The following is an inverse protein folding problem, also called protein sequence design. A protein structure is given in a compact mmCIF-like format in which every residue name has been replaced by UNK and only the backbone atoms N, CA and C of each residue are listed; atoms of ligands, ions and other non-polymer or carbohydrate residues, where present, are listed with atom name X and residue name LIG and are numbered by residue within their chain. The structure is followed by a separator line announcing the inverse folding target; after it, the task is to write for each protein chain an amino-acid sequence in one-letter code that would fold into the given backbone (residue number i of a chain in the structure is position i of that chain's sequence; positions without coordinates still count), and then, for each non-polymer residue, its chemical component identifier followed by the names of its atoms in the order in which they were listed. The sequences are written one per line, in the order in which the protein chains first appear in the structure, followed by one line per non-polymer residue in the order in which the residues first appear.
data_IF_950881431737
#
_entry.id   IF_950881431737
#
_cell.length_a   1.000
_cell.length_b   1.000
_cell.length_c   1.000
_cell.angle_alpha   90.00
_cell.angle_beta   90.00
_cell.angle_gamma   90.00
#
_symmetry.space_group_name_H-M   'P 1'
#
loop_
_entity.id
_entity.type
_entity.pdbx_description
1 polymer ?
#
# COMPACT_ATOMS: atom_id res chain seq x y z
N UNK A 1 16.03 -8.10 -9.78
CA UNK A 1 16.04 -6.88 -9.62
C UNK A 1 16.27 -6.15 -8.51
N UNK A 2 17.45 -5.29 -8.18
CA UNK A 2 17.37 -4.32 -6.84
C UNK A 2 16.65 -3.35 -6.43
N UNK A 3 16.61 -3.35 -5.32
CA UNK A 3 15.33 -1.73 -5.01
C UNK A 3 15.92 -0.56 -5.56
N UNK A 4 17.16 0.01 -5.45
CA UNK A 4 18.08 0.83 -5.79
C UNK A 4 17.64 1.08 -7.54
N UNK A 5 17.46 0.08 -7.89
CA UNK A 5 17.29 0.25 -9.35
C UNK A 5 15.85 0.58 -9.87
N UNK A 6 15.07 0.51 -8.70
CA UNK A 6 13.28 0.50 -8.96
C UNK A 6 13.07 2.41 -8.53
N UNK A 7 13.72 2.79 -7.28
CA UNK A 7 14.46 3.67 -7.01
C UNK A 7 15.68 4.45 -6.00
N UNK A 8 16.21 4.97 -6.66
CA UNK A 8 17.73 4.79 -6.25
C UNK A 8 17.40 5.53 -4.68
N UNK A 9 18.38 4.83 -3.36
CA UNK A 9 18.57 5.00 -2.46
C UNK A 9 18.45 6.72 -1.64
N UNK A 10 18.97 7.80 -2.53
CA UNK A 10 18.89 9.23 -2.68
C UNK A 10 17.73 9.64 -2.98
N UNK A 11 16.50 9.14 -3.75
CA UNK A 11 15.44 9.92 -4.39
C UNK A 11 14.28 9.06 -3.37
N UNK A 12 13.43 9.91 -2.66
CA UNK A 12 12.44 9.42 -1.78
C UNK A 12 10.75 8.99 -2.27
N UNK A 13 10.93 8.89 -3.97
CA UNK A 13 9.42 9.28 -4.94
C UNK A 13 9.60 8.93 -6.63
N UNK A 14 8.84 8.36 -6.98
CA UNK A 14 8.90 8.33 -8.31
C UNK A 14 7.72 7.86 -8.81
N UNK A 15 8.00 8.18 -10.64
CA UNK A 15 6.15 7.70 -10.99
C UNK A 15 6.57 6.69 -12.10
N UNK A 16 4.98 6.03 -11.62
CA UNK A 16 4.52 4.33 -12.11
C UNK A 16 3.78 4.40 -12.92
N UNK A 17 2.96 4.64 -14.82
CA UNK A 17 1.54 4.68 -15.23
C UNK A 17 0.99 6.13 -14.74
N UNK A 18 1.69 7.23 -14.55
CA UNK A 18 1.49 8.89 -14.30
C UNK A 18 1.10 8.70 -12.75
N UNK A 19 1.14 7.89 -11.80
CA UNK A 19 1.48 8.01 -10.59
C UNK A 19 2.79 8.12 -9.68
N UNK A 20 2.56 9.38 -8.62
CA UNK A 20 3.95 9.76 -7.64
C UNK A 20 3.90 8.28 -6.90
N UNK A 21 4.82 7.37 -6.70
CA UNK A 21 5.09 6.27 -5.84
C UNK A 21 6.14 7.15 -4.98
N UNK A 22 5.84 7.12 -3.82
CA UNK A 22 6.87 7.43 -2.43
C UNK A 22 7.43 6.45 -2.22
N UNK A 23 9.19 6.04 -1.94
CA UNK A 23 9.93 5.41 -1.23
C UNK A 23 9.17 4.83 0.23
N UNK A 24 9.18 3.90 0.24
CA UNK A 24 8.68 3.24 1.63
C UNK A 24 6.79 3.17 1.48
N UNK A 25 6.52 3.51 -0.03
CA UNK A 25 4.42 3.05 0.21
C UNK A 25 4.20 1.82 0.68
N UNK A 26 4.83 0.66 0.13
CA UNK A 26 4.39 -0.53 0.58
C UNK A 26 4.48 -0.80 1.78
N UNK A 27 5.88 -0.54 2.44
CA UNK A 27 5.79 -0.50 3.82
C UNK A 27 5.04 0.21 4.42
N UNK A 28 4.83 1.32 4.24
CA UNK A 28 3.37 2.09 4.78
C UNK A 28 2.05 1.19 4.88
N UNK A 29 2.15 0.33 3.52
CA UNK A 29 0.41 -0.08 3.46
C UNK A 29 0.09 -1.11 4.69
N UNK A 30 1.58 -2.15 4.77
CA UNK A 30 1.76 -3.55 5.40
C UNK A 30 1.58 -2.71 6.75
N UNK A 31 2.15 -1.82 6.96
CA UNK A 31 1.57 -1.07 8.53
C UNK A 31 1.04 -0.55 8.89
N UNK A 32 0.14 -0.15 7.87
CA UNK A 32 -1.98 0.13 7.86
C UNK A 32 -2.49 -0.82 7.98
N UNK A 33 -2.15 -1.86 7.05
CA UNK A 33 -3.15 -3.10 6.95
C UNK A 33 -3.16 -3.41 8.16
N UNK A 34 -1.61 -3.99 9.38
CA UNK A 34 -1.51 -4.71 9.95
C UNK A 34 -2.50 -4.05 11.28
N UNK A 35 -2.36 -2.50 11.39
CA UNK A 35 -2.70 -1.62 12.04
C UNK A 35 -4.40 -1.94 12.12
N UNK A 36 -5.18 -1.82 10.73
CA UNK A 36 -6.30 -2.55 10.36
C UNK A 36 -7.19 -3.68 11.20
N UNK A 37 -6.17 -4.51 11.29
CA UNK A 37 -6.57 -6.25 11.57
C UNK A 37 -6.48 -6.63 12.87
N UNK A 38 -6.05 -5.25 13.43
CA UNK A 38 -5.71 -5.53 15.16
C UNK A 38 -6.36 -4.25 16.04
N UNK A 39 -6.76 -3.02 14.93
CA UNK A 39 -6.42 -2.11 16.33
C UNK A 39 -8.63 -1.57 16.48
N UNK A 40 -8.55 -1.12 17.50
CA UNK A 40 -10.30 -0.42 17.56
C UNK A 40 -10.73 0.18 16.17
N UNK A 41 -11.83 0.48 16.35
CA UNK A 41 -12.71 1.36 15.47
C UNK A 41 -12.03 2.77 14.92
N UNK A 42 -11.39 3.57 16.01
CA UNK A 42 -10.71 4.95 16.10
C UNK A 42 -9.46 4.85 14.93
N UNK A 43 -9.19 3.82 15.17
CA UNK A 43 -7.13 3.22 14.54
C UNK A 43 -7.41 3.00 13.64
N UNK A 44 -8.44 1.81 13.67
CA UNK A 44 -8.59 1.38 12.13
C UNK A 44 -9.64 2.05 11.27
N UNK A 45 -10.10 3.21 11.11
CA UNK A 45 -10.73 4.35 10.57
C UNK A 45 -9.66 5.06 9.99
N UNK A 46 -8.81 5.12 10.74
CA UNK A 46 -7.44 5.77 10.32
C UNK A 46 -6.79 5.12 8.99
N UNK A 47 -6.56 4.00 9.65
CA UNK A 47 -5.70 2.76 9.11
C UNK A 47 -6.10 2.85 7.69
N UNK A 48 -7.35 2.37 7.39
CA UNK A 48 -8.33 2.57 6.09
C UNK A 48 -8.13 3.68 5.10
N UNK A 49 -8.32 4.93 5.78
CA UNK A 49 -8.12 6.12 5.21
C UNK A 49 -6.62 6.15 3.94
N UNK A 50 -5.65 5.81 4.97
CA UNK A 50 -4.15 5.55 4.90
C UNK A 50 -4.22 4.71 3.80
N UNK A 51 -4.95 3.59 3.69
CA UNK A 51 -5.02 2.42 2.71
C UNK A 51 -5.29 2.77 1.52
N UNK A 52 -6.61 3.60 1.48
CA UNK A 52 -7.03 4.33 0.55
C UNK A 52 -6.79 5.23 -0.58
N UNK A 53 -5.54 5.80 0.30
CA UNK A 53 -4.89 6.91 0.00
C UNK A 53 -3.64 5.84 -1.05
N UNK A 54 -3.09 5.34 -0.34
CA UNK A 54 -1.98 4.04 -1.47
C UNK A 54 -2.21 3.27 -2.42
N UNK A 55 -3.36 2.86 -2.37
CA UNK A 55 -3.95 1.89 -3.56
C UNK A 55 -3.69 2.49 -4.64
N UNK A 56 -4.21 3.67 -5.19
CA UNK A 56 -3.69 3.72 -7.00
C UNK A 56 -2.19 3.29 -6.73
N UNK A 57 -1.44 3.75 -6.15
CA UNK A 57 -0.25 3.26 -6.20
C UNK A 57 0.28 2.19 -6.11
N UNK A 58 -0.27 1.31 -5.02
CA UNK A 58 -0.04 0.14 -5.14
C UNK A 58 -0.38 -0.98 -6.60
N UNK A 59 -1.69 -0.48 -6.99
CA UNK A 59 -2.35 -1.07 -7.94
C UNK A 59 -1.44 -0.32 -9.35
N UNK A 60 -1.00 0.53 -9.52
CA UNK A 60 0.10 0.98 -10.94
C UNK A 60 1.38 0.32 -10.74
N UNK A 61 2.10 -0.27 -9.53
CA UNK A 61 2.93 -1.17 -8.86
C UNK A 61 2.72 -2.79 -9.54
N UNK A 62 1.74 -3.02 -9.65
CA UNK A 62 0.71 -4.34 -9.82
C UNK A 62 1.71 -5.12 -8.81
N UNK A 63 0.88 -4.66 -7.20
CA UNK A 63 1.59 -5.69 -6.33
C UNK A 63 0.16 -6.72 -6.02
N UNK A 64 -0.96 -5.89 -6.52
CA UNK A 64 -1.59 -7.30 -6.01
C UNK A 64 -2.37 -8.03 -7.40
N UNK A 65 -1.65 -7.80 -8.70
CA UNK A 65 -1.50 -8.75 -9.91
C UNK A 65 -0.55 -10.20 -9.32
N UNK A 66 0.18 -10.16 -8.39
CA UNK A 66 1.21 -10.86 -8.33
C UNK A 66 0.47 -11.87 -6.91
N UNK A 67 0.32 -11.06 -5.98
CA UNK A 67 -0.10 -11.05 -4.28
C UNK A 67 -1.44 -11.12 -4.04
N UNK A 68 -2.23 -11.59 -3.39
CA UNK A 68 -3.42 -11.76 -2.74
C UNK A 68 -2.74 -11.60 -1.16
N UNK A 69 -3.99 -10.33 -0.41
CA UNK A 69 -4.56 -10.17 0.68
C UNK A 69 -4.44 -11.52 1.27
N UNK A 70 -4.36 -11.84 2.42
CA UNK A 70 -4.45 -13.22 3.27
C UNK A 70 -5.80 -13.05 4.24
N UNK A 71 -5.64 -11.73 4.79
CA UNK A 71 -7.10 -11.95 5.56
C UNK A 71 -8.30 -11.44 4.86
N UNK A 72 -8.90 -12.49 5.26
CA UNK A 72 -10.23 -11.94 4.23
C UNK A 72 -11.32 -10.49 4.34
N UNK A 73 -11.33 -10.03 5.17
CA UNK A 73 -11.97 -8.79 6.17
C UNK A 73 -10.97 -8.05 5.27
N UNK A 74 -9.31 -7.79 5.31
CA UNK A 74 -9.00 -6.82 4.61
C UNK A 74 -9.19 -6.91 3.14
N UNK A 75 -8.87 -8.22 2.99
CA UNK A 75 -8.80 -8.07 0.87
C UNK A 75 -10.58 -7.49 0.40
N UNK A 76 -11.65 -7.66 1.45
CA UNK A 76 -12.79 -7.51 0.47
C UNK A 76 -12.63 -5.86 1.18
N UNK A 77 -12.00 -5.17 2.34
CA UNK A 77 -11.98 -4.10 1.78
C UNK A 77 -11.26 -3.28 1.08
N UNK A 78 -10.15 -3.72 0.60
CA UNK A 78 -9.25 -3.13 -0.34
C UNK A 78 -10.04 -3.60 -1.75
N UNK A 79 -10.83 -4.57 -2.18
CA UNK A 79 -11.47 -5.02 -3.31
C UNK A 79 -12.90 -3.80 -3.36
N UNK A 80 -13.17 -3.52 -2.62
CA UNK A 80 -14.21 -2.37 -2.47
C UNK A 80 -13.53 -1.30 -2.36
N UNK A 81 -12.80 -0.50 -2.50
CA UNK A 81 -12.27 0.67 -2.56
C UNK A 81 -11.59 0.86 -3.90
#
# INVERSE_FOLDING_TARGET
MRADQILPDDVNHGQFDGLTIRKGTVAAFLANARTWTRADADERAQAQSQIAEDLPALRALGLFEVLEIRDERLRALVEGL
#
